data_IF_688196190888
#
_entry.id   IF_688196190888
#
_cell.length_a   1.000
_cell.length_b   1.000
_cell.length_c   1.000
_cell.angle_alpha   90.00
_cell.angle_beta   90.00
_cell.angle_gamma   90.00
#
_symmetry.space_group_name_H-M   'P 1'
#
loop_
_entity.id
_entity.type
_entity.pdbx_description
1 polymer ?
#
# COMPACT_ATOMS: atom_id res chain seq x y z
N UNK A 1 15.53 4.04 -7.15
CA UNK A 1 14.78 2.78 -7.57
C UNK A 1 14.37 3.29 -8.98
N UNK A 2 13.86 2.18 -9.73
CA UNK A 2 13.56 1.97 -10.95
C UNK A 2 12.34 1.92 -10.93
N UNK A 3 11.50 1.45 -11.02
CA UNK A 3 9.72 1.58 -10.61
C UNK A 3 9.38 1.05 -9.42
N UNK A 4 8.25 1.18 -9.11
CA UNK A 4 7.55 0.95 -8.19
C UNK A 4 5.70 0.31 -9.22
N UNK A 5 5.46 -0.60 -8.36
CA UNK A 5 3.86 -1.11 -9.39
C UNK A 5 2.88 -2.06 -8.17
N UNK A 6 1.53 -1.47 -8.34
CA UNK A 6 0.74 -2.55 -7.80
C UNK A 6 0.16 -3.48 -9.24
N UNK A 7 0.17 -4.78 -8.97
CA UNK A 7 -0.84 -5.62 -9.37
C UNK A 7 -2.17 -5.87 -8.77
N UNK A 8 -3.18 -6.06 -9.03
CA UNK A 8 -4.45 -6.46 -8.51
C UNK A 8 -4.95 -7.34 -9.55
N UNK A 9 -5.29 -9.02 -9.69
CA UNK A 9 -5.78 -9.89 -10.77
C UNK A 9 -6.57 -10.43 -10.16
N UNK A 10 -7.75 -10.36 -10.56
CA UNK A 10 -9.59 -10.59 -9.90
C UNK A 10 -9.55 -11.40 -11.05
N UNK A 11 -11.15 -12.35 -10.67
CA UNK A 11 -11.47 -13.17 -11.82
C UNK A 11 -11.89 -12.62 -13.06
N UNK A 12 -12.68 -11.32 -12.72
CA UNK A 12 -13.01 -10.81 -13.91
C UNK A 12 -12.22 -9.19 -14.34
N UNK A 13 -10.73 -9.44 -14.21
CA UNK A 13 -10.43 -8.22 -14.58
C UNK A 13 -8.92 -8.30 -13.58
N UNK A 14 -8.33 -7.04 -14.47
CA UNK A 14 -7.27 -6.81 -13.74
C UNK A 14 -6.12 -5.08 -14.13
N UNK A 15 -6.31 -5.20 -12.86
CA UNK A 15 -5.54 -3.22 -12.95
C UNK A 15 -4.35 -4.01 -12.46
N UNK A 16 -3.13 -3.06 -12.91
CA UNK A 16 -1.90 -2.62 -12.82
C UNK A 16 -1.47 -1.23 -12.77
N UNK A 17 -1.35 -0.72 -11.87
CA UNK A 17 -0.91 0.79 -11.22
C UNK A 17 0.85 0.79 -11.51
N UNK A 18 1.46 1.48 -12.24
CA UNK A 18 3.06 1.62 -12.30
C UNK A 18 3.92 2.97 -12.69
N UNK A 19 4.89 2.86 -12.66
CA UNK A 19 5.74 3.69 -12.99
C UNK A 19 6.23 4.42 -11.50
N UNK A 20 7.73 4.96 -11.85
CA UNK A 20 8.69 5.79 -11.23
C UNK A 20 7.87 5.99 -9.53
N UNK A 21 6.40 6.38 -9.69
CA UNK A 21 5.85 7.08 -8.68
C UNK A 21 4.51 6.38 -8.39
N UNK A 22 4.06 4.97 -9.16
CA UNK A 22 2.84 4.82 -9.17
C UNK A 22 2.07 4.87 -9.75
N UNK A 23 2.20 6.33 -10.47
CA UNK A 23 1.17 7.15 -11.19
C UNK A 23 0.77 6.82 -12.82
N UNK A 24 1.34 5.94 -13.41
CA UNK A 24 0.80 5.71 -14.74
C UNK A 24 -0.31 3.74 -14.40
N UNK A 25 -1.41 4.22 -14.93
CA UNK A 25 -2.57 3.04 -15.01
C UNK A 25 -1.54 1.99 -16.36
N UNK A 26 -1.12 1.07 -16.33
CA UNK A 26 -0.48 0.57 -17.20
C UNK A 26 -1.57 -1.02 -17.84
N UNK A 27 -2.27 -1.15 -16.64
CA UNK A 27 -3.35 -2.26 -17.38
C UNK A 27 -4.23 -1.65 -16.42
N UNK A 28 -5.92 -1.89 -17.30
CA UNK A 28 -7.12 -1.61 -16.95
C UNK A 28 -7.87 -2.30 -17.88
N UNK A 29 -7.79 -3.62 -17.38
CA UNK A 29 -9.03 -4.69 -18.56
C UNK A 29 -9.48 -5.31 -17.43
N UNK A 30 -10.76 -5.45 -17.71
CA UNK A 30 -12.18 -5.78 -17.05
C UNK A 30 -12.59 -7.01 -18.60
N UNK A 31 -13.97 -7.81 -18.00
CA UNK A 31 -14.06 -8.70 -18.77
C UNK A 31 -15.40 -8.09 -19.47
N UNK A 32 -16.15 -7.14 -18.66
CA UNK A 32 -17.27 -6.25 -19.29
C UNK A 32 -16.90 -4.70 -19.60
N UNK A 33 -16.03 -4.26 -20.56
CA UNK A 33 -15.60 -3.28 -20.73
C UNK A 33 -16.63 -2.08 -20.81
N UNK A 34 -16.52 -0.81 -20.40
CA UNK A 34 -17.77 0.12 -20.11
C UNK A 34 -17.18 1.29 -20.90
N UNK A 35 -17.53 2.34 -21.31
CA UNK A 35 -17.27 3.06 -22.60
C UNK A 35 -16.34 4.32 -20.89
N UNK A 36 -16.70 4.45 -20.03
CA UNK A 36 -15.41 5.27 -18.54
C UNK A 36 -14.26 4.71 -18.30
N UNK A 37 -13.75 3.26 -19.01
CA UNK A 37 -12.38 2.50 -18.62
C UNK A 37 -11.68 3.76 -18.99
N UNK A 38 -11.54 4.01 -20.78
CA UNK A 38 -10.57 4.88 -21.11
C UNK A 38 -10.30 5.87 -20.16
N UNK A 39 -11.57 6.97 -20.06
CA UNK A 39 -11.50 7.85 -19.34
C UNK A 39 -10.62 7.53 -18.09
N UNK A 40 -10.94 6.60 -17.22
CA UNK A 40 -9.65 6.59 -16.10
C UNK A 40 -8.48 6.07 -16.52
N UNK A 41 -8.14 5.40 -17.62
CA UNK A 41 -7.00 5.54 -18.00
C UNK A 41 -5.94 7.11 -18.41
N UNK A 42 -7.07 7.98 -18.96
CA UNK A 42 -6.34 8.89 -19.60
C UNK A 42 -6.44 10.12 -18.04
N UNK A 43 -7.40 9.79 -17.52
CA UNK A 43 -7.52 10.69 -16.14
C UNK A 43 -6.95 10.86 -15.16
N UNK A 44 -6.74 9.33 -14.84
CA UNK A 44 -5.40 9.39 -13.57
C UNK A 44 -4.07 8.45 -13.51
N UNK A 45 -3.81 8.47 -14.86
CA UNK A 45 -2.55 8.26 -15.41
C UNK A 45 -1.40 9.44 -15.32
N UNK A 46 -1.65 10.50 -13.90
CA UNK A 46 -1.40 11.93 -13.72
C UNK A 46 0.16 11.79 -12.97
N UNK A 47 1.22 12.96 -13.18
CA UNK A 47 2.21 12.98 -12.50
C UNK A 47 1.70 13.62 -11.15
N UNK A 48 2.30 12.65 -9.88
CA UNK A 48 1.72 14.09 -8.58
C UNK A 48 2.56 15.24 -9.06
N UNK A 49 2.34 16.43 -8.49
CA UNK A 49 2.79 17.66 -8.61
C UNK A 49 3.90 17.90 -7.86
N UNK A 50 4.15 16.93 -6.88
CA UNK A 50 5.28 16.82 -6.27
C UNK A 50 5.66 15.59 -5.46
N UNK A 51 6.73 15.39 -4.94
CA UNK A 51 7.37 14.59 -4.23
C UNK A 51 6.39 13.48 -2.64
N UNK A 52 5.00 14.50 -2.34
CA UNK A 52 4.27 14.42 -1.60
C UNK A 52 2.85 13.78 -1.97
N UNK A 53 3.33 13.88 -3.51
CA UNK A 53 1.96 13.44 -4.28
C UNK A 53 0.64 13.72 -3.40
N UNK A 54 -0.50 13.33 -3.90
CA UNK A 54 -2.12 13.68 -2.98
C UNK A 54 -2.44 13.11 -2.21
N UNK A 55 -1.39 11.70 -1.43
CA UNK A 55 -1.79 10.68 -0.40
C UNK A 55 -1.26 12.16 0.87
N UNK A 56 -0.73 13.00 1.15
CA UNK A 56 -0.23 13.70 1.98
C UNK A 56 -0.91 14.43 2.99
N UNK A 57 -1.81 15.57 1.91
CA UNK A 57 -2.54 16.28 2.46
C UNK A 57 -3.90 15.99 2.59
N UNK A 58 -4.57 14.63 2.09
CA UNK A 58 -5.29 13.77 2.21
C UNK A 58 -5.03 13.33 4.23
N UNK A 59 -4.34 13.05 4.01
CA UNK A 59 -4.11 12.06 5.04
C UNK A 59 -3.92 13.54 6.76
N UNK A 60 -3.25 14.65 6.17
CA UNK A 60 -3.25 15.85 7.45
C UNK A 60 -4.82 15.76 7.56
N UNK A 61 -5.45 16.18 6.48
CA UNK A 61 -7.37 16.88 6.77
C UNK A 61 -7.52 15.87 7.28
N UNK A 62 -7.35 14.48 7.56
CA UNK A 62 -7.99 13.52 7.77
C UNK A 62 -8.00 13.67 9.87
N UNK A 63 -6.19 13.72 9.72
CA UNK A 63 -5.80 14.12 11.04
C UNK A 63 -6.65 15.09 11.60
N UNK A 64 -6.63 16.04 11.04
CA UNK A 64 -7.81 17.94 11.53
C UNK A 64 -8.97 17.23 12.05
N UNK A 65 -9.59 16.55 10.85
CA UNK A 65 -11.28 16.10 10.68
C UNK A 65 -11.11 15.41 12.09
N UNK A 66 -10.25 14.12 12.49
CA UNK A 66 -10.52 13.49 13.53
C UNK A 66 -10.43 14.27 14.82
N UNK A 67 -9.37 15.20 15.14
CA UNK A 67 -9.60 15.83 16.02
C UNK A 67 -10.63 16.85 16.60
N UNK A 68 -10.80 17.56 15.19
CA UNK A 68 -12.14 18.38 15.64
C UNK A 68 -13.20 17.63 15.39
N UNK A 69 -13.88 16.41 15.58
CA UNK A 69 -15.03 15.66 15.18
C UNK A 69 -15.06 14.63 15.49
N UNK A 70 -13.74 14.45 16.76
CA UNK A 70 -13.51 12.69 17.45
C UNK A 70 -14.23 11.92 16.64
N UNK A 71 -13.38 11.58 15.30
CA UNK A 71 -13.93 10.54 14.26
C UNK A 71 -12.42 9.49 14.58
N UNK A 72 -13.11 8.55 14.54
CA UNK A 72 -11.96 7.08 14.81
C UNK A 72 -11.12 7.51 13.56
N UNK A 73 -9.50 7.54 13.71
CA UNK A 73 -8.56 7.46 12.37
C UNK A 73 -8.85 6.27 11.37
N UNK A 74 -8.34 6.47 10.66
CA UNK A 74 -8.41 5.58 9.25
C UNK A 74 -7.14 4.23 9.19
N UNK A 75 -6.00 5.32 10.48
CA UNK A 75 -4.96 4.46 10.29
C UNK A 75 -4.27 4.83 11.58
N UNK A 76 -4.74 3.83 12.19
CA UNK A 76 -4.42 3.79 14.25
C UNK A 76 -3.18 2.73 14.74
N UNK A 77 -2.96 2.83 15.84
CA UNK A 77 -2.02 2.17 16.77
C UNK A 77 -2.20 1.10 16.40
N UNK A 78 -3.44 0.49 15.97
CA UNK A 78 -3.74 -1.02 16.31
C UNK A 78 -3.55 -1.18 14.08
N UNK A 79 -3.97 -1.05 13.30
CA UNK A 79 -3.42 -0.64 11.68
C UNK A 79 -1.82 -0.48 12.09
N UNK A 80 -1.31 0.37 12.33
CA UNK A 80 -0.05 0.22 12.66
C UNK A 80 1.18 -1.11 13.05
N UNK A 81 0.61 -1.55 14.00
CA UNK A 81 0.91 -3.08 14.82
C UNK A 81 0.80 -3.92 13.92
N UNK A 82 -0.22 -4.12 12.97
CA UNK A 82 -0.47 -4.82 12.17
C UNK A 82 1.09 -5.26 11.08
N UNK A 83 1.31 -4.15 10.30
CA UNK A 83 2.73 -3.50 9.51
C UNK A 83 3.65 -3.98 10.63
N UNK A 84 4.10 -3.63 11.58
CA UNK A 84 5.39 -4.30 12.61
C UNK A 84 5.19 -5.54 12.33
N UNK A 85 3.83 -6.16 12.67
CA UNK A 85 3.90 -7.65 12.87
C UNK A 85 4.25 -8.20 11.45
N UNK A 86 3.91 -7.77 10.33
CA UNK A 86 4.65 -8.21 9.03
C UNK A 86 5.88 -8.32 8.53
N UNK A 87 6.72 -6.92 9.45
CA UNK A 87 8.21 -6.74 9.22
C UNK A 87 8.48 -8.22 9.78
N UNK A 88 8.25 -7.73 11.20
CA UNK A 88 8.81 -9.27 12.02
C UNK A 88 8.80 -10.20 11.56
N UNK A 89 7.75 -11.05 10.92
CA UNK A 89 7.10 -12.13 10.34
C UNK A 89 8.30 -12.41 9.43
N UNK A 90 8.56 -11.28 8.03
CA UNK A 90 9.49 -11.70 7.33
C UNK A 90 11.22 -11.85 7.47
N UNK A 91 11.22 -11.00 8.49
CA UNK A 91 12.69 -11.20 9.49
C UNK A 91 12.99 -12.25 9.95
N UNK A 92 12.35 -12.80 10.90
CA UNK A 92 11.88 -14.49 11.36
C UNK A 92 11.86 -15.33 10.42
N UNK A 93 11.01 -15.46 9.40
CA UNK A 93 11.29 -16.25 7.97
C UNK A 93 12.93 -15.88 7.22
N UNK A 94 13.37 -15.14 7.01
CA UNK A 94 14.51 -14.86 6.77
C UNK A 94 15.28 -15.65 7.50
N UNK A 95 15.48 -15.70 9.15
CA UNK A 95 16.41 -16.68 9.86
C UNK A 95 16.13 -17.89 9.77
N UNK A 96 14.79 -18.17 10.00
CA UNK A 96 14.65 -19.53 9.95
C UNK A 96 14.30 -20.13 8.46
N UNK A 97 14.46 -20.06 7.39
CA UNK A 97 14.00 -20.33 6.20
C UNK A 97 12.68 -20.99 5.95
N UNK A 98 11.45 -20.77 7.05
CA UNK A 98 10.05 -21.34 7.33
C UNK A 98 9.41 -20.51 6.76
N UNK A 99 8.07 -20.98 7.04
CA UNK A 99 6.54 -19.87 6.51
C UNK A 99 6.53 -19.59 8.31
N UNK A 100 5.94 -18.16 8.27
CA UNK A 100 5.52 -17.67 9.80
C UNK A 100 3.85 -17.25 9.61
N UNK A 101 3.35 -18.00 10.32
CA UNK A 101 2.03 -17.10 10.71
C UNK A 101 1.79 -16.27 11.16
N UNK A 102 0.74 -15.54 10.77
CA UNK A 102 0.65 -13.95 11.26
C UNK A 102 0.00 -14.35 12.69
N UNK A 103 0.03 -13.70 13.78
CA UNK A 103 -0.26 -13.43 15.18
C UNK A 103 0.63 -14.48 15.76
N UNK A 104 2.48 -14.19 15.56
CA UNK A 104 3.26 -14.94 16.00
C UNK A 104 3.85 -14.23 17.04
N UNK A 105 4.88 -14.10 17.62
CA UNK A 105 6.25 -13.72 18.60
C UNK A 105 7.34 -14.22 18.17
N UNK A 106 8.28 -13.00 17.65
CA UNK A 106 9.28 -13.58 17.10
C UNK A 106 10.27 -13.74 18.27
N UNK A 107 10.90 -14.75 17.46
CA UNK A 107 12.15 -15.46 18.10
C UNK A 107 13.71 -15.66 18.30
N UNK A 108 13.60 -15.73 16.60
CA UNK A 108 15.17 -15.47 15.89
C UNK A 108 14.97 -14.18 15.59
N UNK A 109 14.20 -13.32 14.98
CA UNK A 109 14.63 -12.34 14.60
C UNK A 109 15.55 -11.55 14.88
N UNK A 110 16.64 -10.80 14.27
CA UNK A 110 17.63 -10.18 15.09
C UNK A 110 17.30 -8.24 14.98
N UNK A 111 15.87 -8.21 14.07
CA UNK A 111 15.73 -6.46 14.15
C UNK A 111 16.14 -5.87 15.19
N UNK A 112 17.18 -4.63 14.78
CA UNK A 112 17.51 -3.91 15.92
C UNK A 112 18.72 -4.24 16.72
N UNK A 113 19.15 -5.89 16.55
CA UNK A 113 20.24 -6.18 17.41
C UNK A 113 21.36 -5.32 16.50
N UNK A 114 22.21 -4.48 17.33
CA UNK A 114 23.23 -4.22 16.82
C UNK A 114 24.99 -4.98 16.57
N UNK A 115 25.10 -5.39 15.31
CA UNK A 115 26.41 -6.30 14.89
C UNK A 115 27.68 -5.96 15.41
#
# INVERSE_FOLDING_TARGET
>A
DLEGSLSILGEKGTVEISGFAVNQIRHWRFVDELPSDKDVVEKFSVNPPNVYGFGHQAYYHHVVDCLENQRAALVDGLEGRKSLELISALYESIETGEEVALRFTPRLSRLGVVS
#
